data_IF_073235617385
#
_entry.id   IF_073235617385
#
_cell.length_a   1.000
_cell.length_b   1.000
_cell.length_c   1.000
_cell.angle_alpha   90.00
_cell.angle_beta   90.00
_cell.angle_gamma   90.00
#
_symmetry.space_group_name_H-M   'P 1'
#
loop_
_entity.id
_entity.type
_entity.pdbx_description
1 polymer ?
#
# COMPACT_ATOMS: atom_id res chain seq x y z
N UNK A 1 -12.74 1.34 19.94
CA UNK A 1 -13.94 1.16 19.54
C UNK A 1 -14.43 1.09 18.72
N UNK A 2 -15.06 0.17 17.47
CA UNK A 2 -15.17 0.06 16.62
C UNK A 2 -16.51 1.11 16.52
N UNK A 3 -16.44 1.37 14.96
CA UNK A 3 -18.13 2.17 14.33
C UNK A 3 -19.17 1.39 14.03
N UNK A 4 -18.58 -0.28 13.91
CA UNK A 4 -19.97 -1.18 13.95
C UNK A 4 -20.84 -1.30 15.41
N UNK A 5 -20.18 -0.76 16.58
CA UNK A 5 -21.07 -0.69 17.72
C UNK A 5 -22.31 0.13 17.88
N UNK A 6 -22.40 1.13 16.84
CA UNK A 6 -23.20 2.15 16.69
C UNK A 6 -24.72 1.85 16.44
N UNK A 7 -24.56 0.63 15.45
CA UNK A 7 -25.70 0.08 14.87
C UNK A 7 -26.75 -0.73 15.36
N UNK A 8 -25.80 -1.74 17.01
CA UNK A 8 -26.75 -2.78 16.63
C UNK A 8 -26.77 -3.19 18.14
N UNK A 9 -27.77 -3.53 18.94
CA UNK A 9 -28.80 -3.55 20.07
C UNK A 9 -27.81 -5.30 20.76
N UNK A 10 -26.60 -5.64 20.20
CA UNK A 10 -26.34 -6.88 20.32
C UNK A 10 -24.91 -6.99 20.33
N UNK A 11 -23.64 -7.48 21.28
CA UNK A 11 -22.67 -7.87 21.25
C UNK A 11 -22.56 -8.85 19.83
N UNK A 12 -21.47 -8.59 19.02
CA UNK A 12 -20.94 -9.41 18.15
C UNK A 12 -19.82 -9.57 18.01
N UNK A 13 -19.74 -10.84 17.35
CA UNK A 13 -18.07 -11.54 17.26
C UNK A 13 -17.72 -11.95 16.07
N UNK A 14 -16.43 -11.56 15.48
CA UNK A 14 -16.11 -11.96 14.08
C UNK A 14 -15.37 -13.25 14.51
N UNK A 15 -15.73 -14.70 13.81
CA UNK A 15 -15.31 -15.70 13.85
C UNK A 15 -14.16 -16.14 12.20
N UNK A 16 -13.04 -16.25 12.15
CA UNK A 16 -12.57 -16.85 10.72
C UNK A 16 -12.98 -18.14 10.43
N UNK A 17 -13.18 -18.23 9.01
CA UNK A 17 -13.87 -19.55 8.69
C UNK A 17 -13.46 -20.90 9.03
N UNK A 18 -11.99 -20.83 8.53
CA UNK A 18 -10.75 -21.93 8.98
C UNK A 18 -10.94 -22.15 10.37
N UNK A 19 -10.89 -21.39 11.56
CA UNK A 19 -11.19 -21.68 13.15
C UNK A 19 -12.32 -22.38 13.19
N UNK A 20 -13.15 -22.70 12.47
CA UNK A 20 -14.36 -23.39 13.39
C UNK A 20 -14.04 -24.40 13.30
N UNK A 21 -14.12 -25.44 14.39
CA UNK A 21 -14.35 -26.93 14.35
C UNK A 21 -15.48 -27.62 13.33
N UNK A 22 -14.93 -28.51 12.45
CA UNK A 22 -15.70 -28.92 11.30
C UNK A 22 -15.60 -30.55 11.37
N UNK A 23 -16.59 -31.39 12.00
CA UNK A 23 -16.65 -33.01 11.49
C UNK A 23 -15.92 -32.91 10.39
N UNK A 24 -15.27 -34.09 9.85
CA UNK A 24 -14.85 -34.92 8.55
C UNK A 24 -16.49 -35.56 8.12
N UNK A 25 -16.71 -35.46 6.51
CA UNK A 25 -17.73 -35.66 6.63
C UNK A 25 -19.08 -35.51 6.41
N UNK A 26 -19.32 -34.50 7.14
CA UNK A 26 -20.58 -33.10 7.28
C UNK A 26 -20.57 -32.12 6.05
N UNK A 27 -20.60 -32.70 4.78
CA UNK A 27 -20.56 -31.98 3.87
C UNK A 27 -22.24 -31.02 2.92
N UNK A 28 -23.07 -31.25 3.71
CA UNK A 28 -24.25 -30.44 3.69
C UNK A 28 -24.85 -29.29 4.16
N UNK A 29 -23.99 -28.50 3.77
CA UNK A 29 -24.32 -26.79 3.95
C UNK A 29 -25.68 -26.68 3.57
N UNK A 30 -26.45 -26.24 4.74
CA UNK A 30 -27.60 -25.30 4.61
C UNK A 30 -27.60 -24.15 5.83
N UNK A 31 -28.05 -23.04 5.28
CA UNK A 31 -27.99 -21.96 6.14
C UNK A 31 -28.88 -22.02 7.76
N UNK A 32 -29.70 -23.11 7.49
CA UNK A 32 -30.59 -23.20 9.17
C UNK A 32 -29.49 -24.27 9.93
N UNK A 33 -29.02 -25.04 9.42
CA UNK A 33 -28.08 -26.05 9.94
C UNK A 33 -26.30 -25.13 10.43
N UNK A 34 -26.05 -24.66 9.40
CA UNK A 34 -24.76 -23.71 10.15
C UNK A 34 -25.41 -22.41 10.76
N UNK A 35 -26.72 -22.16 10.75
CA UNK A 35 -26.47 -21.25 11.99
C UNK A 35 -26.01 -21.89 13.02
N UNK A 36 -27.33 -22.73 13.26
CA UNK A 36 -27.43 -23.54 14.90
C UNK A 36 -26.06 -24.65 14.98
N UNK A 37 -25.93 -24.43 14.46
CA UNK A 37 -24.07 -25.15 14.64
C UNK A 37 -23.12 -24.23 15.12
N UNK A 38 -23.50 -22.80 14.42
CA UNK A 38 -22.27 -21.92 15.21
C UNK A 38 -22.77 -21.28 16.62
N UNK A 39 -24.21 -21.27 16.89
CA UNK A 39 -25.27 -20.93 17.65
C UNK A 39 -24.07 -21.86 19.08
N UNK A 40 -24.41 -23.22 18.58
CA UNK A 40 -24.23 -24.00 19.60
C UNK A 40 -22.37 -24.05 20.13
N UNK A 41 -21.83 -23.94 19.13
CA UNK A 41 -19.88 -23.73 19.46
C UNK A 41 -20.01 -22.33 20.26
N UNK A 42 -20.74 -21.32 19.69
CA UNK A 42 -20.09 -20.18 20.48
C UNK A 42 -20.74 -20.39 21.85
N UNK A 43 -22.16 -20.92 22.22
CA UNK A 43 -22.48 -21.35 23.62
C UNK A 43 -21.19 -22.63 24.06
N UNK A 44 -21.15 -23.51 23.64
CA UNK A 44 -19.59 -23.95 24.08
C UNK A 44 -18.79 -23.84 24.36
N UNK A 45 -17.88 -22.05 23.72
CA UNK A 45 -16.81 -21.46 23.58
C UNK A 45 -15.93 -21.72 22.87
N UNK A 46 -16.30 -23.02 22.19
CA UNK A 46 -15.16 -23.61 21.12
C UNK A 46 -14.74 -22.27 19.83
N UNK A 47 -15.49 -21.09 19.75
CA UNK A 47 -14.99 -20.23 18.74
C UNK A 47 -14.09 -19.26 19.04
N UNK A 48 -13.38 -19.14 18.01
CA UNK A 48 -12.28 -17.96 18.63
C UNK A 48 -12.09 -16.85 17.24
N UNK A 49 -12.50 -15.39 18.22
CA UNK A 49 -12.71 -14.50 17.53
C UNK A 49 -11.37 -13.67 17.29
N UNK A 50 -11.74 -13.50 16.11
CA UNK A 50 -10.54 -12.17 15.39
C UNK A 50 -10.38 -10.95 15.76
N UNK A 51 -9.44 -10.81 15.78
CA UNK A 51 -9.15 -9.03 16.12
C UNK A 51 -10.12 -8.44 14.71
N UNK A 52 -10.82 -7.71 14.64
CA UNK A 52 -11.25 -6.35 13.57
C UNK A 52 -10.48 -5.37 14.01
N UNK A 53 -9.84 -4.62 13.00
CA UNK A 53 -9.58 -3.16 13.14
C UNK A 53 -10.08 -2.38 13.49
N UNK A 54 -10.21 -1.69 14.23
CA UNK A 54 -10.47 -0.54 14.74
C UNK A 54 -10.55 0.86 14.05
N UNK A 55 -11.24 1.86 13.78
CA UNK A 55 -11.01 2.88 12.82
C UNK A 55 -9.92 3.60 12.92
N UNK A 56 -9.17 3.93 14.57
CA UNK A 56 -8.12 3.72 14.19
C UNK A 56 -7.06 3.52 13.56
N UNK A 57 -6.87 1.64 13.22
CA UNK A 57 -6.12 1.22 12.59
C UNK A 57 -6.51 1.29 11.03
N UNK A 58 -7.65 1.39 10.61
CA UNK A 58 -7.78 1.65 9.45
C UNK A 58 -7.24 3.45 9.18
N UNK A 59 -7.25 4.05 10.03
CA UNK A 59 -6.85 5.21 9.52
C UNK A 59 -5.48 5.32 9.58
N UNK A 60 -4.78 4.18 9.98
CA UNK A 60 -3.37 4.19 10.19
C UNK A 60 -2.68 3.61 8.85
N UNK A 61 -3.57 2.64 8.42
CA UNK A 61 -3.48 1.92 7.32
C UNK A 61 -3.59 2.71 5.89
N UNK A 62 -4.42 3.85 6.09
CA UNK A 62 -4.60 4.84 4.96
C UNK A 62 -3.43 5.03 4.66
N UNK A 63 -2.45 5.78 5.91
CA UNK A 63 -1.38 6.20 5.58
C UNK A 63 0.04 5.27 5.18
N UNK A 64 -0.41 4.34 5.08
CA UNK A 64 0.72 3.09 4.69
C UNK A 64 -0.22 2.80 2.55
N UNK A 65 -1.66 2.58 2.84
CA UNK A 65 -1.64 2.60 1.59
C UNK A 65 -1.31 3.87 0.82
N UNK A 66 -1.51 5.03 1.29
CA UNK A 66 -1.04 6.18 0.39
C UNK A 66 0.63 6.74 0.29
N UNK A 67 1.20 5.68 1.17
CA UNK A 67 2.97 5.52 0.84
C UNK A 67 3.40 4.63 -0.46
N UNK A 68 2.18 3.91 -0.47
CA UNK A 68 2.47 2.57 -1.62
C UNK A 68 2.21 3.19 -2.91
N UNK A 69 0.51 4.05 -3.34
CA UNK A 69 0.57 4.48 -4.48
C UNK A 69 1.62 5.71 -4.71
N UNK A 70 2.01 6.48 -3.51
CA UNK A 70 3.32 7.10 -4.58
C UNK A 70 4.43 6.78 -4.85
N UNK A 71 4.92 5.80 -3.76
CA UNK A 71 6.37 4.60 -4.25
C UNK A 71 5.86 4.23 -5.98
N UNK A 72 4.23 3.33 -6.20
CA UNK A 72 4.19 3.46 -7.28
C UNK A 72 4.19 4.43 -8.23
N UNK A 73 3.59 5.37 -8.46
CA UNK A 73 3.93 6.65 -8.93
C UNK A 73 4.80 7.55 -9.18
N UNK A 74 5.94 6.96 -8.11
CA UNK A 74 7.41 7.32 -8.07
C UNK A 74 7.98 6.79 -8.94
N UNK A 75 7.47 5.33 -9.29
CA UNK A 75 8.39 4.25 -10.19
C UNK A 75 8.08 4.20 -11.49
N UNK A 76 6.55 4.70 -11.75
CA UNK A 76 5.98 5.56 -13.06
C UNK A 76 6.54 6.35 -13.52
N UNK A 77 6.87 7.92 -13.04
CA UNK A 77 7.75 8.88 -13.30
C UNK A 77 9.53 8.41 -13.86
N UNK A 78 10.04 7.40 -12.85
CA UNK A 78 11.17 7.07 -13.03
C UNK A 78 11.71 6.63 -14.31
N UNK A 79 10.33 5.66 -15.08
CA UNK A 79 10.26 4.86 -16.27
C UNK A 79 10.03 5.96 -17.21
N UNK A 80 9.12 7.25 -16.63
CA UNK A 80 9.00 8.73 -17.76
C UNK A 80 10.35 8.79 -18.39
N UNK A 81 11.29 9.31 -16.90
CA UNK A 81 12.49 10.30 -17.57
C UNK A 81 13.44 9.00 -17.96
N UNK A 82 13.27 8.35 -17.77
CA UNK A 82 14.22 6.81 -18.53
C UNK A 82 14.03 6.65 -19.51
N UNK A 83 12.87 6.74 -20.40
CA UNK A 83 12.15 6.68 -21.31
C UNK A 83 12.72 7.61 -22.60
N UNK A 84 12.21 8.93 -21.79
CA UNK A 84 12.81 10.09 -22.61
C UNK A 84 14.54 10.57 -22.67
N UNK A 85 15.21 10.22 -21.73
CA UNK A 85 15.93 10.47 -22.21
C UNK A 85 16.95 8.98 -22.96
N UNK A 86 16.50 7.91 -23.00
CA UNK A 86 16.78 6.81 -24.35
C UNK A 86 16.43 7.46 -25.48
N UNK A 87 15.02 7.86 -25.39
CA UNK A 87 14.62 8.33 -27.27
C UNK A 87 15.35 10.04 -27.19
N UNK A 88 16.05 10.59 -26.63
CA UNK A 88 17.04 11.53 -26.98
C UNK A 88 18.24 10.60 -27.12
N UNK A 89 18.88 9.57 -27.01
CA UNK A 89 20.12 8.90 -27.27
C UNK A 89 21.06 9.00 -26.03
N UNK A 90 20.47 9.84 -24.94
CA UNK A 90 21.36 9.69 -23.64
C UNK A 90 21.61 9.29 -22.50
N UNK A 91 22.89 8.33 -22.34
CA UNK A 91 22.94 7.07 -21.14
C UNK A 91 23.87 7.57 -20.56
N UNK A 92 23.54 7.07 -19.37
CA UNK A 92 24.54 7.59 -18.11
C UNK A 92 25.82 7.00 -18.74
N UNK A 93 26.95 7.44 -17.72
CA UNK A 93 28.40 7.12 -17.56
C UNK A 93 28.32 5.81 -17.33
N UNK A 94 29.42 4.83 -18.31
CA UNK A 94 29.61 3.01 -17.89
C UNK A 94 30.10 3.04 -16.11
N UNK A 95 29.52 2.20 -15.71
CA UNK A 95 29.67 1.76 -14.18
C UNK A 95 28.49 2.52 -13.64
N UNK A 96 27.67 3.55 -14.21
CA UNK A 96 26.11 4.19 -13.40
C UNK A 96 25.07 3.67 -12.92
N UNK A 97 24.75 3.16 -11.99
CA UNK A 97 23.76 2.14 -11.09
C UNK A 97 22.69 3.05 -11.28
N UNK A 98 21.67 3.21 -12.14
CA UNK A 98 20.06 3.95 -11.86
C UNK A 98 20.05 4.23 -11.01
N UNK A 99 19.40 5.44 -10.79
CA UNK A 99 18.54 5.64 -9.16
C UNK A 99 19.39 5.75 -7.93
N UNK A 100 20.90 5.98 -8.59
CA UNK A 100 22.34 5.78 -7.33
C UNK A 100 22.58 7.17 -7.11
N UNK A 101 23.37 7.64 -6.13
CA UNK A 101 23.52 9.06 -5.72
C UNK A 101 24.41 9.79 -7.15
N UNK A 102 25.30 8.74 -7.54
CA UNK A 102 26.16 8.94 -8.56
C UNK A 102 24.82 9.25 -10.07
N UNK A 103 24.04 8.54 -9.94
CA UNK A 103 22.87 8.87 -11.14
C UNK A 103 22.50 10.46 -11.32
N UNK A 104 22.25 10.73 -9.76
CA UNK A 104 21.42 12.19 -9.50
C UNK A 104 22.49 12.85 -9.93
N UNK A 105 23.58 13.01 -9.61
CA UNK A 105 24.87 14.33 -9.75
C UNK A 105 25.02 14.31 -11.28
N UNK A 106 24.75 13.02 -12.25
CA UNK A 106 24.85 12.75 -13.31
C UNK A 106 23.63 13.75 -13.96
N UNK A 107 22.51 13.44 -13.84
CA UNK A 107 21.09 14.09 -14.07
C UNK A 107 21.01 15.44 -13.68
N UNK A 108 21.73 15.88 -12.70
CA UNK A 108 21.61 17.53 -12.75
C UNK A 108 22.87 18.11 -13.41
N UNK A 109 24.03 17.40 -13.84
CA UNK A 109 24.76 17.91 -14.80
C UNK A 109 24.50 17.45 -17.02
N UNK A 110 23.22 17.07 -17.12
CA UNK A 110 22.49 17.10 -17.97
C UNK A 110 22.48 18.41 -19.34
N UNK A 111 22.85 18.70 -20.16
CA UNK A 111 22.71 19.96 -20.93
C UNK A 111 21.83 19.53 -21.97
N UNK A 112 21.35 20.14 -22.61
CA UNK A 112 20.25 20.30 -23.70
C UNK A 112 20.55 21.33 -24.97
N UNK A 113 20.42 20.42 -26.02
CA UNK A 113 20.31 21.34 -27.45
C UNK A 113 19.40 22.75 -27.21
N UNK A 114 18.50 21.82 -27.26
CA UNK A 114 16.76 22.21 -26.96
C UNK A 114 16.71 22.63 -26.35
N UNK A 115 15.76 24.04 -25.78
CA UNK A 115 15.08 24.45 -25.14
C UNK A 115 13.99 23.64 -24.22
N UNK A 116 12.97 23.47 -25.09
CA UNK A 116 11.82 22.12 -25.22
C UNK A 116 12.22 20.97 -24.52
N UNK A 117 13.29 20.38 -25.02
CA UNK A 117 13.79 19.30 -24.11
C UNK A 117 14.22 19.38 -22.60
N UNK A 118 14.80 20.81 -22.72
CA UNK A 118 15.28 20.84 -21.25
C UNK A 118 13.92 20.94 -19.90
N UNK A 119 12.96 21.55 -20.54
CA UNK A 119 11.83 21.58 -20.01
C UNK A 119 11.38 20.69 -19.64
N UNK A 120 10.67 19.64 -20.61
CA UNK A 120 10.77 18.59 -20.00
C UNK A 120 11.45 17.87 -19.27
N UNK A 121 12.73 17.91 -19.63
CA UNK A 121 13.50 16.94 -18.36
C UNK A 121 13.35 17.69 -16.98
N UNK A 122 13.55 18.71 -16.98
CA UNK A 122 13.03 19.62 -15.28
C UNK A 122 11.61 19.32 -14.35
N UNK A 123 10.85 19.28 -16.04
CA UNK A 123 9.50 19.19 -14.89
C UNK A 123 9.47 17.48 -14.39
N UNK A 124 10.52 16.38 -15.65
CA UNK A 124 10.26 15.36 -14.62
C UNK A 124 10.94 15.01 -13.88
N UNK A 125 12.59 15.62 -13.36
CA UNK A 125 13.55 15.38 -12.44
C UNK A 125 12.40 16.16 -11.06
N UNK A 126 11.66 17.78 -11.25
CA UNK A 126 11.01 17.48 -10.39
C UNK A 126 9.67 17.13 -9.76
N UNK A 127 8.98 16.48 -10.47
CA UNK A 127 8.34 15.66 -10.32
C UNK A 127 8.87 14.45 -9.05
N UNK A 128 9.73 13.83 -10.12
CA UNK A 128 10.80 12.92 -8.97
C UNK A 128 11.41 13.36 -7.38
N UNK A 129 11.70 14.12 -7.49
CA UNK A 129 11.92 15.24 -6.35
C UNK A 129 10.61 15.63 -5.11
N UNK A 130 9.45 15.72 -5.60
CA UNK A 130 7.70 15.62 -5.09
C UNK A 130 7.85 14.54 -4.36
N UNK A 131 7.02 13.65 -5.37
CA UNK A 131 7.65 11.97 -5.00
C UNK A 131 8.82 11.92 -3.87
N UNK A 132 9.62 12.24 -3.66
CA UNK A 132 10.60 11.43 -2.66
C UNK A 132 10.48 12.48 -1.58
N UNK A 133 9.90 13.67 -1.87
CA UNK A 133 9.86 14.68 -0.41
C UNK A 133 8.28 13.51 0.37
N UNK A 134 7.24 13.86 -0.71
CA UNK A 134 5.69 13.05 -0.24
C UNK A 134 6.29 11.90 0.26
N UNK A 135 6.78 10.60 0.36
CA UNK A 135 7.47 9.56 0.72
C UNK A 135 7.86 10.00 1.82
N UNK A 136 9.03 10.88 2.31
CA UNK A 136 9.44 11.44 3.51
C UNK A 136 8.61 12.18 4.60
N UNK A 137 7.65 12.32 4.15
CA UNK A 137 7.05 13.51 5.17
C UNK A 137 6.18 11.61 5.06
N UNK A 138 5.10 10.81 4.22
CA UNK A 138 4.58 9.62 4.27
C UNK A 138 5.57 8.67 5.86
N UNK A 139 6.31 8.83 5.56
CA UNK A 139 7.40 7.76 6.28
C UNK A 139 7.24 7.83 7.78
N UNK A 140 7.62 9.79 7.44
CA UNK A 140 7.86 10.33 9.08
C UNK A 140 6.59 10.01 9.75
N UNK A 141 5.19 10.22 9.42
CA UNK A 141 4.70 10.48 9.80
C UNK A 141 3.65 8.89 10.72
N UNK A 142 4.45 8.27 9.47
CA UNK A 142 4.01 6.39 10.01
C UNK A 142 5.19 6.41 11.34
N UNK A 143 6.00 6.45 11.25
CA UNK A 143 7.08 6.31 12.56
C UNK A 143 6.45 7.08 13.51
N UNK A 144 5.82 7.83 13.44
CA UNK A 144 5.10 8.82 14.77
C UNK A 144 3.86 8.03 15.22
N UNK A 145 3.38 7.66 14.31
CA UNK A 145 1.99 6.98 14.39
C UNK A 145 2.37 5.12 14.69
N UNK A 146 3.22 4.82 14.85
CA UNK A 146 3.65 3.23 14.86
C UNK A 146 4.13 3.29 16.50
#
# INVERSE_FOLDING_TARGET
MNDMDKIRRFKCEVIAPSLIPQKPGDRVKTDKRDAINLAKLYRAGELTPIYVPTEDDEALRDLVRAREDVKEDGLRAKHRLTKFLLRNEIKPPRGTKKWTVKYWDWLDKLTFKRSASRVVFQEYLQQLKEFQQRLNVLEKEIEEQA
#
